data_IF_782813233087
#
_entry.id   IF_782813233087
#
_cell.length_a   1.000
_cell.length_b   1.000
_cell.length_c   1.000
_cell.angle_alpha   90.00
_cell.angle_beta   90.00
_cell.angle_gamma   90.00
#
_symmetry.space_group_name_H-M   'P 1'
#
loop_
_entity.id
_entity.type
_entity.pdbx_description
1 polymer ?
#
# COMPACT_ATOMS: atom_id res chain seq x y z
N UNK A 1 -30.36 38.83 48.32
CA UNK A 1 -29.36 38.84 47.42
C UNK A 1 -28.52 37.42 46.90
N UNK A 2 -29.31 36.89 45.65
CA UNK A 2 -28.37 35.73 45.67
C UNK A 2 -27.47 35.72 44.08
N UNK A 3 -26.21 35.63 44.84
CA UNK A 3 -25.36 35.39 43.69
C UNK A 3 -25.59 34.20 43.21
N UNK A 4 -26.37 34.03 42.26
CA UNK A 4 -26.05 32.83 41.76
C UNK A 4 -24.67 32.44 40.65
N UNK A 5 -23.98 31.89 41.15
CA UNK A 5 -22.62 31.18 41.13
C UNK A 5 -22.64 30.56 39.97
N UNK A 6 -22.82 31.00 38.55
CA UNK A 6 -23.08 29.98 37.57
C UNK A 6 -21.47 29.77 37.61
N UNK A 7 -21.16 28.25 38.25
CA UNK A 7 -20.33 27.79 37.46
C UNK A 7 -20.79 27.30 36.30
N UNK A 8 -19.77 28.02 35.52
CA UNK A 8 -19.51 27.62 34.33
C UNK A 8 -18.53 26.35 34.44
N UNK A 9 -18.86 25.08 34.54
CA UNK A 9 -18.05 23.91 34.07
C UNK A 9 -17.88 23.92 32.82
N UNK A 10 -16.67 24.71 32.61
CA UNK A 10 -16.24 24.61 31.19
C UNK A 10 -15.53 23.00 31.11
N UNK A 11 -16.23 22.16 30.57
CA UNK A 11 -16.31 21.25 29.96
C UNK A 11 -14.90 21.42 28.72
N UNK A 12 -13.97 21.62 29.13
CA UNK A 12 -13.10 21.55 28.07
C UNK A 12 -13.30 20.53 27.81
N UNK A 13 -13.88 20.11 26.01
CA UNK A 13 -13.91 19.20 25.63
C UNK A 13 -12.57 19.23 25.63
N UNK A 14 -12.08 18.13 25.92
CA UNK A 14 -10.61 17.07 25.72
C UNK A 14 -11.08 16.55 24.12
N UNK A 15 -9.99 17.82 23.63
CA UNK A 15 -10.48 16.94 22.00
C UNK A 15 -9.78 15.66 22.32
N UNK A 16 -10.00 14.67 21.43
CA UNK A 16 -9.92 13.32 21.68
C UNK A 16 -8.32 13.21 21.69
N UNK A 17 -7.60 11.58 21.90
CA UNK A 17 -6.61 11.35 22.51
C UNK A 17 -5.41 12.14 21.55
N UNK A 18 -5.33 13.37 21.27
CA UNK A 18 -3.85 14.05 20.94
C UNK A 18 -2.77 13.51 22.02
N UNK A 19 -2.71 13.16 22.52
CA UNK A 19 -1.48 12.88 23.43
C UNK A 19 -0.80 11.44 23.13
N UNK A 20 -1.51 10.43 22.73
CA UNK A 20 -1.20 9.40 22.31
C UNK A 20 -0.71 9.67 20.75
N UNK A 21 0.78 9.68 20.76
CA UNK A 21 1.58 9.68 19.23
C UNK A 21 0.83 8.96 17.93
N UNK A 22 -0.17 9.05 17.92
CA UNK A 22 -0.98 8.28 16.78
C UNK A 22 0.29 8.03 15.88
N UNK A 23 0.94 6.26 16.24
CA UNK A 23 1.28 5.75 14.44
C UNK A 23 0.60 6.26 13.58
N UNK A 24 0.92 7.28 12.62
CA UNK A 24 0.40 7.17 11.39
C UNK A 24 -0.22 5.70 10.71
N UNK A 25 -0.96 6.10 10.60
CA UNK A 25 -1.53 4.61 9.63
C UNK A 25 -0.58 4.16 8.37
N UNK A 26 -0.38 2.63 8.67
CA UNK A 26 0.22 2.41 7.76
C UNK A 26 -0.18 2.63 6.06
N UNK A 27 1.53 2.69 5.35
CA UNK A 27 1.04 3.68 3.72
C UNK A 27 1.94 2.46 3.07
N UNK A 28 1.87 2.79 2.29
CA UNK A 28 3.10 1.95 1.49
C UNK A 28 4.02 3.03 0.78
N UNK A 29 3.54 4.28 1.42
CA UNK A 29 4.69 5.29 0.53
C UNK A 29 5.87 4.57 1.40
N UNK A 30 6.97 4.47 0.08
CA UNK A 30 8.39 4.29 0.57
C UNK A 30 8.75 2.94 -1.04
N UNK A 31 9.74 2.49 -0.46
CA UNK A 31 10.70 1.44 -1.45
C UNK A 31 10.69 0.10 -0.69
N UNK A 32 10.09 -0.35 -1.79
CA UNK A 32 9.70 -2.17 -1.43
C UNK A 32 10.56 -3.32 -2.04
N UNK A 33 11.21 -4.16 -1.44
CA UNK A 33 11.56 -5.48 -2.13
C UNK A 33 10.52 -6.92 -2.04
N UNK A 34 10.73 -7.56 -2.63
CA UNK A 34 9.62 -8.42 -2.76
C UNK A 34 10.60 -9.94 -2.50
N UNK A 35 9.81 -10.43 -1.59
CA UNK A 35 10.74 -11.44 -0.83
C UNK A 35 9.69 -12.86 -1.17
N UNK A 36 8.45 -12.78 -1.81
CA UNK A 36 7.74 -13.80 -2.25
C UNK A 36 7.03 -13.50 -3.54
N UNK A 37 6.79 -14.42 -4.74
CA UNK A 37 6.36 -13.72 -5.82
C UNK A 37 5.02 -14.87 -6.15
N UNK A 38 4.04 -14.82 -6.70
CA UNK A 38 3.04 -16.13 -6.52
C UNK A 38 2.37 -15.15 -7.86
N UNK A 39 2.64 -16.07 -9.11
CA UNK A 39 1.47 -15.56 -10.06
C UNK A 39 1.03 -16.74 -10.96
N UNK A 40 -0.38 -16.25 -11.40
CA UNK A 40 -1.34 -17.25 -12.21
C UNK A 40 -1.28 -18.79 -11.07
N UNK A 41 -1.23 -19.15 -9.83
CA UNK A 41 -1.27 -19.82 -9.15
C UNK A 41 0.23 -20.74 -9.07
N UNK A 42 1.53 -19.82 -9.42
CA UNK A 42 2.76 -20.31 -9.51
C UNK A 42 3.65 -19.99 -8.52
N UNK A 43 4.06 -20.13 -8.03
CA UNK A 43 5.53 -19.49 -6.80
C UNK A 43 6.52 -19.39 -7.35
N UNK A 44 7.07 -18.40 -7.81
CA UNK A 44 8.30 -17.50 -8.42
C UNK A 44 9.38 -17.99 -7.80
N UNK A 45 10.88 -18.58 -8.12
CA UNK A 45 11.57 -18.85 -7.43
C UNK A 45 12.15 -17.85 -6.76
N UNK A 46 12.64 -17.94 -5.81
CA UNK A 46 12.93 -16.47 -4.67
C UNK A 46 13.86 -15.94 -5.30
N UNK A 47 14.81 -16.31 -6.32
CA UNK A 47 15.49 -15.47 -6.95
C UNK A 47 15.46 -14.32 -8.02
N UNK A 48 14.23 -14.77 -8.57
CA UNK A 48 13.46 -13.94 -9.60
C UNK A 48 12.21 -12.92 -8.46
N UNK A 49 11.70 -13.25 -7.97
CA UNK A 49 11.23 -12.33 -6.43
C UNK A 49 12.29 -11.54 -5.96
N UNK A 50 13.39 -11.53 -5.74
CA UNK A 50 13.86 -10.67 -5.27
C UNK A 50 14.86 -9.51 -6.06
N UNK A 51 14.08 -9.76 -7.73
CA UNK A 51 14.38 -8.85 -8.93
C UNK A 51 13.50 -7.80 -8.83
N UNK A 52 12.28 -7.95 -7.70
CA UNK A 52 11.07 -7.28 -8.17
C UNK A 52 10.97 -5.93 -6.85
N UNK A 53 11.21 -5.01 -7.52
CA UNK A 53 10.68 -3.66 -6.46
C UNK A 53 9.99 -2.81 -6.91
N UNK A 54 9.45 -2.53 -6.23
CA UNK A 54 8.57 -1.39 -5.95
C UNK A 54 9.00 0.03 -4.93
N UNK A 55 8.14 1.26 -5.75
CA UNK A 55 8.75 2.30 -5.04
C UNK A 55 7.07 3.37 -5.01
N UNK A 56 6.95 3.64 -4.25
CA UNK A 56 5.79 4.32 -4.21
C UNK A 56 5.72 6.04 -3.20
N UNK A 57 6.15 6.94 -4.07
CA UNK A 57 6.68 8.19 -3.51
C UNK A 57 5.63 9.00 -3.06
N UNK A 58 5.55 9.65 -1.78
CA UNK A 58 4.54 10.35 -1.08
C UNK A 58 3.60 11.71 -2.03
N UNK A 59 4.35 12.18 -3.39
CA UNK A 59 3.87 12.69 -4.48
C UNK A 59 3.16 12.29 -5.67
N UNK A 60 2.32 10.80 -5.43
CA UNK A 60 2.05 9.90 -5.82
C UNK A 60 2.53 9.31 -7.43
N UNK A 61 3.82 9.52 -7.39
CA UNK A 61 4.60 8.75 -8.36
C UNK A 61 5.13 7.11 -7.93
N UNK A 62 5.14 6.78 -8.75
CA UNK A 62 5.34 5.11 -8.92
C UNK A 62 6.05 4.93 -9.63
N UNK A 63 6.85 4.21 -9.07
CA UNK A 63 8.63 2.93 -9.92
C UNK A 63 8.45 1.78 -9.51
N UNK A 64 8.75 1.09 -10.75
CA UNK A 64 8.79 -0.50 -10.60
C UNK A 64 9.82 -1.02 -11.08
N UNK A 65 10.37 -2.31 -11.00
CA UNK A 65 11.23 -3.15 -11.56
C UNK A 65 11.12 -4.52 -11.47
N UNK A 66 10.94 -5.06 -12.88
CA UNK A 66 10.42 -6.40 -12.72
C UNK A 66 11.82 -7.26 -13.12
N UNK A 67 12.36 -7.94 -12.89
CA UNK A 67 13.85 -8.34 -13.36
C UNK A 67 14.35 -7.19 -14.66
N UNK A 68 14.68 -7.32 -15.72
CA UNK A 68 15.46 -6.28 -16.74
C UNK A 68 14.00 -5.13 -16.70
N UNK A 69 12.89 -5.05 -16.54
CA UNK A 69 11.90 -4.34 -16.97
C UNK A 69 11.81 -3.13 -15.72
N UNK A 70 11.60 -2.08 -16.41
CA UNK A 70 11.48 -1.36 -15.16
C UNK A 70 10.11 0.09 -16.36
N UNK A 71 9.46 0.48 -15.16
CA UNK A 71 8.31 1.51 -15.33
C UNK A 71 7.96 2.60 -14.40
N UNK A 72 7.73 3.54 -14.73
CA UNK A 72 7.32 4.85 -14.10
C UNK A 72 6.05 4.93 -14.55
N UNK A 73 5.43 5.93 -13.35
CA UNK A 73 4.39 6.57 -13.61
C UNK A 73 3.45 7.22 -12.34
N UNK A 74 1.92 6.81 -12.27
CA UNK A 74 1.65 7.32 -10.96
C UNK A 74 0.52 6.51 -10.63
N UNK A 75 0.66 6.43 -9.00
CA UNK A 75 -0.94 5.38 -8.18
C UNK A 75 -1.61 6.29 -7.46
N UNK A 76 -2.99 6.04 -6.65
CA UNK A 76 -3.47 6.35 -6.13
C UNK A 76 -4.23 5.47 -4.94
N UNK A 77 -4.24 5.67 -3.98
CA UNK A 77 -4.49 4.38 -2.62
C UNK A 77 -6.20 5.19 -2.43
N UNK A 78 -6.71 3.81 -1.52
CA UNK A 78 -8.30 4.01 -1.11
C UNK A 78 -8.06 3.19 0.12
N UNK A 79 -7.19 3.83 1.28
CA UNK A 79 -7.37 2.92 2.17
C UNK A 79 -8.38 2.60 2.99
N UNK A 80 -9.70 3.31 2.93
CA UNK A 80 -10.64 2.97 3.91
C UNK A 80 -11.92 1.88 2.92
N UNK A 81 -10.87 1.25 1.68
CA UNK A 81 -11.66 0.45 1.86
C UNK A 81 -11.19 -1.46 2.19
N UNK A 82 -12.06 -2.61 2.18
CA UNK A 82 -11.52 -3.46 2.92
C UNK A 82 -11.61 -4.78 2.01
N UNK A 83 -10.51 -5.16 1.37
CA UNK A 83 -9.28 -5.00 1.35
C UNK A 83 -8.89 -3.29 0.96
N UNK A 84 -8.13 -2.25 1.56
CA UNK A 84 -7.71 -1.33 0.77
C UNK A 84 -6.80 -1.55 -0.46
N UNK A 85 -7.73 -0.40 -1.69
CA UNK A 85 -7.23 -0.23 -2.97
C UNK A 85 -6.22 0.64 -3.61
N UNK A 86 -5.40 0.17 -4.61
CA UNK A 86 -4.19 0.51 -5.05
C UNK A 86 -4.98 0.59 -6.62
N UNK A 87 -4.65 1.83 -7.17
CA UNK A 87 -4.50 1.84 -8.75
C UNK A 87 -3.52 2.40 -9.16
N UNK A 88 -2.88 2.00 -10.02
CA UNK A 88 -1.38 2.65 -10.73
C UNK A 88 -1.65 2.78 -12.71
N UNK A 89 -1.31 3.60 -12.91
CA UNK A 89 -0.48 3.60 -14.20
C UNK A 89 0.33 3.77 -14.69
N UNK A 90 1.50 3.23 -15.49
CA UNK A 90 2.32 3.13 -16.13
C UNK A 90 3.04 3.68 -17.29
N UNK A 91 3.98 3.78 -17.79
CA UNK A 91 4.14 4.16 -19.24
C UNK A 91 4.56 2.83 -20.39
N UNK A 92 4.28 1.72 -19.57
CA UNK A 92 3.94 0.46 -20.30
C UNK A 92 2.60 0.02 -19.76
N UNK A 93 1.79 0.50 -19.05
CA UNK A 93 0.49 -0.04 -19.07
C UNK A 93 -0.97 1.02 -18.74
N UNK A 94 -1.20 1.82 -20.23
CA UNK A 94 -1.88 3.00 -20.68
C UNK A 94 -3.29 2.79 -20.06
N UNK A 95 -3.77 1.54 -19.80
CA UNK A 95 -5.11 1.45 -19.07
C UNK A 95 -5.35 1.55 -17.57
N UNK A 96 -3.57 1.36 -16.73
CA UNK A 96 -3.97 1.28 -15.12
C UNK A 96 -4.29 0.16 -14.84
N UNK A 97 -3.66 -0.16 -13.77
CA UNK A 97 -3.69 -1.43 -13.10
C UNK A 97 -4.35 -1.11 -11.64
N UNK A 98 -5.28 -2.28 -11.51
CA UNK A 98 -5.95 -1.98 -10.23
C UNK A 98 -5.26 -3.40 -9.25
N UNK A 99 -5.32 -2.93 -8.12
CA UNK A 99 -4.81 -4.21 -6.44
C UNK A 99 -5.57 -3.71 -5.76
N UNK A 100 -5.01 -4.51 -4.61
CA UNK A 100 -5.73 -4.39 -3.21
C UNK A 100 -4.08 -4.58 -2.22
N UNK A 101 -4.19 -4.16 -1.01
CA UNK A 101 -2.76 -3.74 -0.77
C UNK A 101 -3.43 -4.07 0.81
N UNK A 102 -2.28 -4.50 1.15
CA UNK A 102 -2.16 -4.62 3.08
C UNK A 102 -0.52 -4.15 3.56
N UNK A 103 -0.53 -3.25 4.54
CA UNK A 103 0.81 -2.68 5.07
C UNK A 103 0.78 -2.89 6.31
N UNK A 104 1.49 -4.39 7.07
CA UNK A 104 1.66 -4.42 8.73
C UNK A 104 3.06 -4.11 8.83
N UNK A 105 3.45 -2.80 9.83
CA UNK A 105 4.86 -2.66 9.75
C UNK A 105 5.56 -2.17 8.58
N UNK A 106 6.69 -3.18 8.68
CA UNK A 106 7.42 -3.26 7.18
C UNK A 106 6.89 -3.92 6.02
N UNK A 107 6.06 -4.44 6.60
CA UNK A 107 5.72 -5.77 5.42
C UNK A 107 4.27 -5.00 4.27
N UNK A 108 4.71 -5.50 3.53
CA UNK A 108 3.17 -4.79 2.10
C UNK A 108 2.82 -6.23 1.60
N UNK A 109 1.59 -6.51 1.45
CA UNK A 109 1.24 -7.56 0.30
C UNK A 109 0.44 -6.90 -0.57
N UNK A 110 1.05 -7.06 -1.71
CA UNK A 110 0.32 -6.36 -2.71
C UNK A 110 0.15 -7.52 -3.87
N UNK A 111 -1.47 -7.55 -4.42
CA UNK A 111 -2.37 -8.08 -5.02
C UNK A 111 -2.56 -7.85 -6.33
N UNK A 112 -2.53 -7.68 -7.09
CA UNK A 112 -2.76 -6.83 -8.77
C UNK A 112 -3.12 -7.96 -10.06
N UNK A 113 -3.82 -7.63 -10.76
CA UNK A 113 -4.71 -8.04 -11.82
C UNK A 113 -3.89 -7.09 -13.34
N UNK A 114 -2.92 -8.26 -14.03
CA UNK A 114 -2.49 -7.58 -15.24
C UNK A 114 -3.35 -6.89 -16.13
N UNK A 115 -3.09 -5.74 -17.38
CA UNK A 115 -3.91 -6.15 -17.99
C UNK A 115 -5.31 -5.07 -18.07
N UNK A 116 -5.27 -4.26 -17.18
CA UNK A 116 -6.58 -3.30 -16.84
C UNK A 116 -7.75 -4.53 -16.72
N UNK A 117 -6.98 -5.58 -15.90
CA UNK A 117 -8.10 -6.74 -15.47
C UNK A 117 -9.14 -5.93 -14.55
N UNK A 118 -10.16 -6.93 -13.85
CA UNK A 118 -11.05 -6.44 -12.31
C UNK A 118 -9.71 -6.18 -11.42
N UNK A 119 -10.21 -5.67 -10.62
CA UNK A 119 -9.42 -5.81 -9.26
C UNK A 119 -9.72 -7.17 -8.80
N UNK A 120 -8.59 -7.53 -7.88
CA UNK A 120 -8.74 -8.77 -7.28
C UNK A 120 -9.39 -8.25 -5.83
N UNK A 121 -10.48 -9.54 -5.82
CA UNK A 121 -11.13 -9.54 -4.12
C UNK A 121 -10.70 -9.80 -3.24
N UNK A 122 -8.94 -10.54 -3.22
CA UNK A 122 -8.77 -10.96 -2.12
C UNK A 122 -7.32 -11.50 -2.45
N UNK A 123 -6.30 -11.71 -1.19
CA UNK A 123 -4.69 -11.53 -1.53
C UNK A 123 -4.50 -13.01 -1.88
N UNK A 124 -4.88 -13.35 -3.24
CA UNK A 124 -4.44 -14.77 -3.61
C UNK A 124 -4.09 -15.00 -5.36
N UNK A 125 -3.25 -15.76 -5.30
CA UNK A 125 -3.05 -15.61 -7.23
C UNK A 125 -3.45 -17.38 -7.48
N UNK A 126 -4.54 -17.39 -8.38
CA UNK A 126 -5.35 -19.01 -9.19
C UNK A 126 -4.95 -18.93 -10.14
N UNK A 127 -4.77 -20.13 -10.95
CA UNK A 127 -4.19 -20.18 -12.21
C UNK A 127 -4.90 -20.06 -13.24
N UNK A 128 -4.66 -19.44 -14.19
CA UNK A 128 -5.64 -18.38 -15.17
C UNK A 128 -6.25 -17.31 -15.01
N UNK A 129 -5.74 -16.62 -13.67
CA UNK A 129 -6.33 -15.40 -13.30
C UNK A 129 -5.29 -14.58 -13.76
N UNK A 130 -4.08 -14.55 -14.30
CA UNK A 130 -3.40 -13.48 -14.50
C UNK A 130 -2.87 -12.59 -12.87
N UNK A 131 -3.03 -13.08 -12.20
CA UNK A 131 -3.19 -11.95 -10.92
C UNK A 131 -1.45 -12.62 -10.40
N UNK A 132 -1.14 -11.29 -9.40
CA UNK A 132 0.30 -11.23 -9.13
C UNK A 132 0.07 -11.13 -7.60
N UNK A 133 0.33 -11.84 -7.08
CA UNK A 133 0.56 -11.65 -5.11
C UNK A 133 2.34 -11.52 -5.12
N UNK A 134 2.31 -10.40 -4.10
CA UNK A 134 3.51 -10.00 -3.86
C UNK A 134 3.51 -9.94 -2.79
N UNK A 135 4.68 -10.46 -1.80
CA UNK A 135 5.20 -10.42 -0.46
C UNK A 135 6.30 -9.23 -0.75
N UNK A 136 6.45 -8.01 -0.19
CA UNK A 136 7.20 -7.35 0.11
C UNK A 136 7.92 -6.96 1.38
N UNK A 137 8.79 -6.43 1.56
CA UNK A 137 9.55 -5.72 2.67
C UNK A 137 9.98 -4.16 2.62
N UNK A 138 9.52 -3.61 3.11
CA UNK A 138 10.59 -2.30 3.04
C UNK A 138 11.76 -2.41 3.25
N UNK A 139 12.40 -1.32 2.03
CA UNK A 139 13.79 -1.10 2.39
C UNK A 139 14.22 -0.05 3.58
N UNK A 140 15.36 -0.60 4.08
CA UNK A 140 15.90 0.29 5.10
C UNK A 140 16.45 1.66 4.59
N UNK A 141 15.91 2.62 4.79
CA UNK A 141 16.68 4.26 4.43
C UNK A 141 18.34 3.86 5.40
N UNK A 142 19.39 3.82 4.25
CA UNK A 142 20.69 4.41 5.26
C UNK A 142 20.30 5.24 5.70
N UNK A 143 20.58 5.60 7.11
CA UNK A 143 20.84 7.00 7.81
C UNK A 143 22.21 7.05 7.26
N UNK A 144 22.57 8.36 6.62
CA UNK A 144 23.08 9.45 6.76
C UNK A 144 23.84 9.79 7.65
#
# INVERSE_FOLDING_TARGET
MNTVLLALALVAAAPGPKDAPKKDPPTVVGEWTCTECVGDGQKFPSEVAATIWLEFAADGKFRYRFGPEEGAGTYTTDPAKNPAELDYTSDKVAKGNHAIYKVDQDALTFCFAEGGRARPTGFESSAGTRVLLLTLKRDKKKKE
#
